data_IF_005749892998
#
_entry.id   IF_005749892998
#
_cell.length_a   1.000
_cell.length_b   1.000
_cell.length_c   1.000
_cell.angle_alpha   90.00
_cell.angle_beta   90.00
_cell.angle_gamma   90.00
#
_symmetry.space_group_name_H-M   'P 1'
#
loop_
_entity.id
_entity.type
_entity.pdbx_description
1 polymer ?
#
# COMPACT_ATOMS: atom_id res chain seq x y z
N UNK A 1 9.37 -17.72 -23.02
CA UNK A 1 9.11 -16.70 -21.80
C UNK A 1 7.70 -16.40 -21.13
N UNK A 2 7.52 -16.54 -19.50
CA UNK A 2 6.48 -15.94 -19.04
C UNK A 2 6.62 -14.77 -19.55
N UNK A 3 5.29 -14.07 -19.64
CA UNK A 3 4.74 -12.66 -19.96
C UNK A 3 4.92 -11.74 -18.75
N UNK A 4 5.80 -11.82 -18.16
CA UNK A 4 6.01 -11.00 -16.56
C UNK A 4 5.03 -9.52 -16.78
N UNK A 5 4.16 -9.28 -15.86
CA UNK A 5 3.58 -7.73 -15.97
C UNK A 5 4.02 -7.59 -14.52
N UNK A 6 4.17 -6.18 -14.45
CA UNK A 6 4.54 -5.10 -13.54
C UNK A 6 4.29 -4.11 -13.41
N UNK A 7 3.58 -3.52 -11.93
CA UNK A 7 3.68 -2.01 -11.98
C UNK A 7 4.40 -2.10 -11.16
N UNK A 8 5.10 -1.07 -11.07
CA UNK A 8 6.10 0.01 -10.12
C UNK A 8 5.74 1.52 -9.89
N UNK A 9 5.48 1.49 -8.40
CA UNK A 9 5.28 2.94 -7.60
C UNK A 9 6.12 3.60 -7.00
N UNK A 10 6.52 4.78 -7.01
CA UNK A 10 7.62 5.66 -6.11
C UNK A 10 6.44 6.65 -5.68
N UNK A 11 6.36 6.21 -4.20
CA UNK A 11 5.54 6.97 -3.20
C UNK A 11 6.21 7.97 -2.67
N UNK A 12 6.02 8.98 -1.86
CA UNK A 12 7.18 9.74 -1.75
C UNK A 12 6.55 9.79 -0.16
N UNK A 13 6.03 9.10 0.51
CA UNK A 13 6.77 8.18 1.97
C UNK A 13 6.55 6.84 1.69
N UNK A 14 7.11 6.32 3.16
CA UNK A 14 6.78 4.78 3.26
C UNK A 14 5.28 4.50 3.82
N UNK A 15 4.78 5.24 4.61
CA UNK A 15 2.97 5.08 5.11
C UNK A 15 2.54 4.92 3.89
N UNK A 16 2.69 6.29 2.79
CA UNK A 16 1.76 6.30 1.82
C UNK A 16 1.96 4.91 0.75
N UNK A 17 3.20 4.06 0.33
CA UNK A 17 3.78 3.31 0.10
C UNK A 17 2.86 2.50 0.68
N UNK A 18 3.25 1.65 2.14
CA UNK A 18 2.42 0.98 2.76
C UNK A 18 0.70 1.10 2.33
N UNK A 19 0.08 2.13 2.45
CA UNK A 19 -1.57 2.62 2.62
C UNK A 19 -1.78 1.93 0.74
N UNK A 20 -0.89 2.32 0.06
CA UNK A 20 -1.26 1.92 -1.72
C UNK A 20 -1.21 0.29 -1.95
N UNK A 21 0.17 -0.31 -0.99
CA UNK A 21 -0.03 -1.50 -1.47
C UNK A 21 -0.83 -2.34 -1.21
N UNK A 22 -1.28 -1.89 0.47
CA UNK A 22 -2.70 -2.69 0.99
C UNK A 22 -4.12 -2.44 0.58
N UNK A 23 -3.98 -1.17 0.08
CA UNK A 23 -5.60 -1.01 -0.76
C UNK A 23 -5.30 -1.34 -2.33
N UNK A 24 -4.27 -1.93 -2.89
CA UNK A 24 -4.12 -2.43 -4.36
C UNK A 24 -4.22 -3.69 -3.99
N UNK A 25 -3.94 -4.48 -3.07
CA UNK A 25 -3.89 -6.34 -2.87
C UNK A 25 -4.98 -6.49 -2.51
N UNK A 26 -6.39 -5.58 -1.32
CA UNK A 26 -7.23 -5.99 -0.97
C UNK A 26 -8.28 -5.90 -2.27
N UNK A 27 -7.92 -4.84 -3.14
CA UNK A 27 -8.41 -4.81 -4.55
C UNK A 27 -8.58 -6.26 -5.28
N UNK A 28 -6.98 -6.52 -5.36
CA UNK A 28 -6.69 -7.33 -6.07
C UNK A 28 -6.67 -8.47 -5.76
N UNK A 29 -6.81 -8.50 -4.76
CA UNK A 29 -7.26 -10.15 -3.95
C UNK A 29 -9.01 -10.68 -4.25
N UNK A 30 -9.92 -9.57 -4.53
CA UNK A 30 -11.04 -9.74 -4.87
C UNK A 30 -11.04 -9.58 -6.22
N UNK A 31 -10.32 -9.48 -7.15
CA UNK A 31 -10.44 -9.57 -8.42
C UNK A 31 -9.95 -11.12 -8.78
N UNK A 32 -8.95 -11.69 -8.08
CA UNK A 32 -8.61 -13.02 -8.06
C UNK A 32 -9.48 -14.24 -7.43
N UNK A 33 -10.40 -13.93 -6.40
CA UNK A 33 -11.31 -14.67 -6.21
C UNK A 33 -12.58 -15.02 -7.10
N UNK A 34 -12.66 -13.59 -7.85
CA UNK A 34 -13.94 -13.42 -8.96
C UNK A 34 -13.97 -14.20 -10.16
N UNK A 35 -12.47 -14.18 -10.40
CA UNK A 35 -11.93 -14.90 -11.69
C UNK A 35 -11.75 -16.48 -11.07
N UNK A 36 -11.72 -16.84 -10.06
CA UNK A 36 -11.32 -18.52 -9.17
C UNK A 36 -9.91 -18.25 -9.60
N UNK A 37 -8.80 -17.28 -9.53
CA UNK A 37 -7.42 -17.63 -9.52
C UNK A 37 -6.95 -17.71 -8.17
N UNK A 38 -6.94 -18.15 -7.45
CA UNK A 38 -7.12 -18.21 -6.02
C UNK A 38 -5.69 -19.63 -5.66
N UNK A 39 -5.34 -20.14 -6.44
CA UNK A 39 -4.66 -21.60 -6.36
C UNK A 39 -3.12 -20.69 -6.79
N UNK A 40 -2.07 -21.07 -6.19
CA UNK A 40 -0.33 -20.77 -6.73
C UNK A 40 -0.58 -19.31 -7.00
N UNK A 41 -1.00 -18.56 -5.49
CA UNK A 41 -0.89 -17.00 -4.99
C UNK A 41 0.93 -16.82 -5.29
N UNK A 42 1.34 -17.27 -4.52
CA UNK A 42 3.06 -17.70 -3.62
C UNK A 42 3.96 -17.44 -5.30
N UNK A 43 3.11 -18.27 -5.51
CA UNK A 43 3.94 -18.60 -7.07
C UNK A 43 3.91 -17.85 -8.10
N UNK A 44 2.82 -17.36 -8.59
CA UNK A 44 2.43 -16.37 -9.61
C UNK A 44 2.57 -14.98 -9.63
N UNK A 45 2.35 -14.54 -8.17
CA UNK A 45 1.72 -13.26 -7.90
C UNK A 45 3.36 -12.24 -6.76
N UNK A 46 3.44 -11.72 -6.93
CA UNK A 46 4.37 -10.66 -5.77
C UNK A 46 3.84 -9.36 -5.23
N UNK A 47 3.82 -8.84 -4.06
CA UNK A 47 3.74 -7.20 -4.14
C UNK A 47 4.43 -7.32 -2.64
N UNK A 48 5.60 -6.22 -3.17
CA UNK A 48 6.30 -5.80 -1.83
C UNK A 48 6.21 -4.21 -1.63
N UNK A 49 6.70 -3.73 -0.71
CA UNK A 49 6.88 -2.27 -0.40
C UNK A 49 8.38 -2.57 0.24
N UNK A 50 9.43 -1.33 -0.80
CA UNK A 50 10.59 -1.30 -0.17
C UNK A 50 10.72 -0.09 -0.41
N UNK A 51 10.43 0.44 0.75
CA UNK A 51 10.78 2.22 1.27
C UNK A 51 9.85 2.94 0.72
N UNK A 52 8.94 2.98 0.20
CA UNK A 52 8.26 3.47 -0.92
C UNK A 52 7.76 3.33 -2.04
N UNK A 53 8.52 2.19 -2.64
CA UNK A 53 8.88 1.79 -3.82
C UNK A 53 7.85 0.63 -3.70
N UNK A 54 7.15 0.71 -4.55
CA UNK A 54 5.54 -0.51 -4.62
C UNK A 54 5.73 -0.83 -5.75
N UNK A 55 5.94 -2.03 -5.46
CA UNK A 55 6.09 -3.09 -6.98
C UNK A 55 5.03 -4.01 -6.63
N UNK A 56 4.36 -4.57 -7.71
CA UNK A 56 3.53 -5.88 -8.28
C UNK A 56 3.57 -5.96 -9.41
N UNK A 57 3.96 -7.92 -9.44
CA UNK A 57 4.11 -8.63 -10.34
C UNK A 57 3.33 -9.44 -10.34
N UNK A 58 2.98 -10.17 -11.98
CA UNK A 58 2.34 -11.63 -12.05
C UNK A 58 3.22 -12.33 -13.17
N UNK A 59 3.28 -13.43 -13.14
CA UNK A 59 3.99 -14.39 -14.29
C UNK A 59 2.43 -15.10 -15.17
N UNK A 60 1.23 -14.58 -13.82
CA UNK A 60 0.21 -15.32 -14.40
C UNK A 60 -0.34 -14.61 -15.98
N UNK A 61 -0.43 -15.74 -16.80
CA UNK A 61 -1.71 -15.24 -18.22
C UNK A 61 -2.65 -14.74 -17.90
N UNK A 62 -3.25 -15.44 -17.03
CA UNK A 62 -5.26 -15.25 -16.97
C UNK A 62 -5.67 -13.54 -16.54
N UNK A 63 -4.04 -13.49 -16.18
CA UNK A 63 -4.61 -11.85 -15.30
C UNK A 63 -3.71 -10.45 -16.06
N UNK A 64 -4.24 -9.74 -16.03
CA UNK A 64 -3.20 -8.36 -16.22
C UNK A 64 -3.46 -7.66 -15.85
N UNK A 65 -2.48 -7.34 -15.06
CA UNK A 65 -1.90 -6.12 -13.67
C UNK A 65 -2.09 -4.58 -14.01
N UNK A 66 -2.20 -4.60 -15.14
CA UNK A 66 -2.26 -2.87 -15.98
C UNK A 66 -4.17 -3.17 -15.79
N UNK A 67 -4.20 -4.03 -16.58
CA UNK A 67 -6.04 -3.24 -16.69
C UNK A 67 -6.38 -3.74 -15.54
N UNK A 68 -6.28 -4.60 -14.61
CA UNK A 68 -6.88 -4.48 -12.92
C UNK A 68 -6.77 -3.09 -12.47
N UNK A 69 -5.24 -2.34 -12.24
CA UNK A 69 -5.06 -1.32 -11.86
C UNK A 69 -5.88 -0.09 -12.56
N UNK A 70 -6.02 -0.35 -13.97
CA UNK A 70 -7.03 0.91 -14.13
C UNK A 70 -8.60 0.90 -14.29
N UNK A 71 -8.98 -0.68 -13.49
CA UNK A 71 -10.38 -0.35 -13.02
C UNK A 71 -10.41 -0.38 -11.43
N UNK A 72 -9.25 0.15 -10.66
CA UNK A 72 -9.02 -0.10 -9.42
C UNK A 72 -9.47 1.69 -8.72
N UNK A 73 -11.13 1.85 -8.78
CA UNK A 73 -11.35 2.89 -7.87
C UNK A 73 -11.54 3.01 -6.34
N UNK A 74 -10.49 3.89 -5.75
CA UNK A 74 -9.80 4.41 -4.51
C UNK A 74 -11.07 5.27 -4.10
N UNK A 75 -11.91 4.94 -2.88
CA UNK A 75 -12.66 5.87 -1.64
C UNK A 75 -11.74 5.77 -0.75
N UNK A 76 -11.89 7.13 -0.09
CA UNK A 76 -12.04 7.47 1.11
C UNK A 76 -12.00 6.71 2.28
N UNK A 77 -13.63 5.71 2.01
CA UNK A 77 -13.97 4.69 2.82
C UNK A 77 -12.85 3.50 3.28
N UNK A 78 -12.29 3.15 1.76
CA UNK A 78 -11.10 2.27 2.43
C UNK A 78 -9.87 2.54 2.32
N UNK A 79 -9.71 4.15 2.18
CA UNK A 79 -8.29 4.50 3.11
C UNK A 79 -8.50 4.91 4.60
N UNK A 80 -9.43 4.82 5.00
CA UNK A 80 -9.96 4.88 6.72
C UNK A 80 -9.58 3.44 7.29
N UNK A 81 -10.16 2.35 6.30
CA UNK A 81 -9.81 0.85 6.36
C UNK A 81 -8.56 0.23 6.38
N UNK A 82 -7.79 0.96 5.69
CA UNK A 82 -6.57 0.54 5.28
C UNK A 82 -5.46 1.15 6.55
N UNK A 83 -5.90 2.52 7.12
CA UNK A 83 -5.12 3.19 8.25
C UNK A 83 -5.48 2.64 9.21
N UNK A 84 -6.57 1.97 9.45
CA UNK A 84 -6.89 0.92 10.80
C UNK A 84 -6.09 -0.16 10.71
N UNK A 85 -6.22 -1.05 9.43
CA UNK A 85 -5.46 -2.28 9.11
C UNK A 85 -3.79 -1.91 9.42
N UNK A 86 -3.35 -1.18 8.98
CA UNK A 86 -1.57 -1.04 9.44
C UNK A 86 -1.14 -0.52 10.49
N UNK A 87 -2.33 0.52 11.23
CA UNK A 87 -1.99 1.21 12.59
C UNK A 87 -1.66 0.25 13.72
N UNK A 88 -1.56 -1.10 13.57
CA UNK A 88 -1.98 -2.07 14.46
C UNK A 88 -0.90 -1.94 16.12
N UNK A 89 -0.17 -0.79 16.07
CA UNK A 89 0.27 -0.53 17.18
C UNK A 89 -0.70 0.75 17.57
N UNK A 90 -1.66 0.32 18.33
CA UNK A 90 -2.87 1.36 19.26
C UNK A 90 -2.37 2.28 19.65
N UNK A 91 -1.17 2.45 20.23
CA UNK A 91 -0.28 3.46 21.16
C UNK A 91 0.44 4.65 20.09
N UNK A 92 0.20 4.65 18.52
CA UNK A 92 0.58 5.44 17.87
C UNK A 92 -0.69 6.60 17.18
N UNK A 93 -0.95 7.13 17.72
CA UNK A 93 -1.85 8.43 17.08
C UNK A 93 -1.31 9.51 16.32
N UNK A 94 -1.27 8.63 15.48
CA UNK A 94 -0.51 9.65 13.94
C UNK A 94 -2.36 10.13 13.27
N UNK A 95 -2.24 11.52 13.36
CA UNK A 95 -2.98 12.56 12.98
C UNK A 95 -2.45 12.72 11.69
N UNK A 96 -3.47 12.08 10.57
CA UNK A 96 -3.24 12.54 9.10
C UNK A 96 -4.51 13.54 8.59
N UNK A 97 -3.62 14.48 8.14
CA UNK A 97 -4.95 15.36 7.25
C UNK A 97 -5.57 14.32 6.45
N UNK A 98 -6.14 13.89 6.62
CA UNK A 98 -7.52 12.81 5.61
C UNK A 98 -7.72 13.28 4.00
N UNK A 99 -7.82 14.61 4.21
CA UNK A 99 -7.97 15.09 2.73
C UNK A 99 -6.11 14.97 1.76
N UNK A 100 -5.64 15.64 2.73
CA UNK A 100 -4.47 15.35 2.13
C UNK A 100 -3.57 13.89 1.51
N UNK A 101 -3.98 13.42 2.08
CA UNK A 101 -3.70 11.95 2.49
C UNK A 101 -4.64 10.76 1.24
N UNK A 102 -5.85 11.26 1.22
CA UNK A 102 -6.56 11.18 -0.14
C UNK A 102 -5.88 11.46 -1.19
N UNK A 103 -5.78 12.69 -1.61
CA UNK A 103 -5.52 13.67 -2.30
C UNK A 103 -3.96 12.57 -2.73
N UNK A 104 -3.03 12.08 -1.85
CA UNK A 104 -1.25 11.67 -2.43
C UNK A 104 -1.71 10.39 -2.67
N UNK A 105 -2.62 9.22 -2.01
CA UNK A 105 -2.67 8.23 -2.69
C UNK A 105 -3.44 8.44 -4.51
N UNK A 106 -4.34 9.23 -4.45
CA UNK A 106 -4.63 9.30 -6.04
C UNK A 106 -4.13 9.44 -6.94
N UNK A 107 -3.45 10.41 -6.51
CA UNK A 107 -2.05 11.14 -7.29
C UNK A 107 -0.82 10.21 -7.52
N UNK A 108 -0.56 9.07 -6.53
CA UNK A 108 0.05 7.99 -6.66
C UNK A 108 -0.81 7.06 -7.82
N UNK A 109 -1.88 6.41 -7.69
CA UNK A 109 -2.67 5.45 -8.13
C UNK A 109 -2.68 6.18 -9.64
N UNK A 110 -2.68 7.27 -9.94
CA UNK A 110 -2.93 8.00 -11.09
C UNK A 110 -1.12 8.33 -11.92
N UNK A 111 -0.60 8.21 -11.27
CA UNK A 111 1.05 8.80 -12.06
C UNK A 111 1.89 7.50 -12.52
N UNK A 112 2.62 7.54 -13.52
CA UNK A 112 2.93 6.27 -14.59
C UNK A 112 3.45 5.64 -13.85
N UNK A 113 3.84 4.45 -14.19
CA UNK A 113 4.71 3.38 -13.47
C UNK A 113 5.92 3.81 -14.32
N UNK A 114 7.13 3.26 -13.06
CA UNK A 114 8.32 3.69 -13.26
C UNK A 114 8.93 2.30 -14.16
N UNK A 115 10.22 2.71 -14.27
CA UNK A 115 10.87 1.19 -15.34
C UNK A 115 11.44 0.34 -14.83
N UNK A 116 12.16 1.08 -13.48
CA UNK A 116 13.39 0.90 -12.69
C UNK A 116 13.17 1.23 -11.36
N UNK A 117 13.58 0.05 -10.81
CA UNK A 117 13.53 0.82 -8.84
C UNK A 117 14.68 2.00 -9.12
N UNK A 118 14.19 2.72 -8.66
CA UNK A 118 14.90 4.58 -8.27
C UNK A 118 15.38 3.94 -6.68
N UNK A 119 16.50 5.03 -6.17
CA UNK A 119 16.67 4.85 -5.24
C UNK A 119 15.67 5.34 -3.88
N UNK A 120 15.70 4.39 -2.86
CA UNK A 120 14.63 4.28 -1.43
C UNK A 120 14.52 5.61 -1.16
N UNK A 121 13.56 6.10 -0.50
CA UNK A 121 13.40 7.45 0.08
C UNK A 121 14.69 7.69 1.20
N UNK A 122 15.19 8.56 0.54
CA UNK A 122 16.55 9.10 1.43
C UNK A 122 16.06 9.43 3.16
N UNK A 123 16.99 8.71 3.85
CA UNK A 123 15.93 9.01 5.36
C UNK A 123 15.69 10.48 5.44
N UNK A 124 16.60 11.71 5.19
CA UNK A 124 16.97 12.47 5.43
C UNK A 124 15.40 13.33 4.49
N UNK A 125 14.87 12.72 4.00
CA UNK A 125 13.47 13.28 3.16
C UNK A 125 12.08 13.11 4.11
N UNK A 126 12.48 11.76 5.12
CA UNK A 126 11.62 11.48 5.82
C UNK A 126 10.90 12.50 7.09
N UNK A 127 10.42 13.56 6.57
CA UNK A 127 10.22 15.02 7.50
C UNK A 127 9.20 14.68 8.29
N UNK A 128 8.46 13.27 8.51
CA UNK A 128 7.22 12.89 9.23
C UNK A 128 7.80 12.52 10.39
N UNK A 129 7.40 12.90 11.62
CA UNK A 129 8.01 13.03 13.04
C UNK A 129 7.03 12.13 13.48
N UNK A 130 6.65 10.73 13.31
CA UNK A 130 5.72 9.65 14.60
C UNK A 130 6.05 10.06 15.91
N UNK A 131 4.61 10.76 16.63
CA UNK A 131 5.22 11.10 18.65
C UNK A 131 5.35 9.65 18.66
N UNK A 132 6.57 9.28 19.57
CA UNK A 132 6.68 8.28 20.57
C UNK A 132 6.35 8.40 21.41
N UNK A 133 5.13 8.19 21.54
CA UNK A 133 4.33 7.71 23.14
C UNK A 133 5.33 6.59 24.07
N UNK A 134 6.55 7.23 25.05
CA UNK A 134 7.16 6.11 25.81
C UNK A 134 5.73 5.13 26.75
N UNK A 135 6.43 4.17 26.17
CA UNK A 135 5.00 3.19 27.22
C UNK A 135 4.65 3.63 28.13
N UNK A 136 4.08 4.09 28.68
CA UNK A 136 3.30 4.76 29.89
C UNK A 136 2.60 3.84 30.51
N UNK A 137 3.48 2.55 31.47
CA UNK A 137 3.41 1.69 32.51
C UNK A 137 3.43 2.55 33.91
N UNK A 138 1.96 3.28 34.39
CA UNK A 138 1.69 3.07 34.80
C UNK A 138 0.07 3.20 35.49
N UNK A 139 -0.28 2.28 36.22
CA UNK A 139 -1.98 2.55 36.75
C UNK A 139 -2.81 3.50 36.67
N UNK A 140 -4.23 3.31 36.60
CA UNK A 140 -4.99 3.71 36.90
C UNK A 140 -6.27 3.07 36.58
N UNK A 141 -6.92 2.03 36.96
CA UNK A 141 -7.96 1.94 38.42
C UNK A 141 -9.56 2.23 37.12
N UNK A 142 -10.02 0.67 37.12
CA UNK A 142 -11.43 0.72 37.07
C UNK A 142 -12.44 1.66 37.99
N UNK A 143 -12.85 2.35 37.12
CA UNK A 143 -14.38 2.99 38.12
C UNK A 143 -15.62 2.86 36.50
#
# INVERSE_FOLDING_TARGET
>A
MSNLDTIIKQANTRLLGNLYQHLFSDYFYTQLKENHILNSLDENFTADNYDGIVVFSSTNNLINLTKVSAQFTIEQSNIIRAISRISCDKQRNAIYDLNSLTQEILDLHQSTPIKNITSPIQSKDCNHKTQYFPSLVNHLVLL
#
